data_IF_775276928333
#
_entry.id   IF_775276928333
#
_cell.length_a   1.000
_cell.length_b   1.000
_cell.length_c   1.000
_cell.angle_alpha   90.00
_cell.angle_beta   90.00
_cell.angle_gamma   90.00
#
_symmetry.space_group_name_H-M   'P 1'
#
loop_
_entity.id
_entity.type
_entity.pdbx_description
1 polymer ?
#
# COMPACT_ATOMS: atom_id res chain seq x y z
N UNK A 1 7.14 -52.14 28.21
CA UNK A 1 7.87 -53.17 26.97
C UNK A 1 8.41 -52.07 26.53
N UNK A 2 9.81 -52.40 26.12
CA UNK A 2 10.33 -51.45 25.59
C UNK A 2 10.14 -51.50 24.00
N UNK A 3 9.90 -50.67 22.96
CA UNK A 3 9.95 -50.48 22.10
C UNK A 3 11.77 -50.49 20.68
N UNK A 4 12.29 -51.25 21.86
CA UNK A 4 14.00 -51.38 21.58
C UNK A 4 14.23 -52.78 20.55
N UNK A 5 13.11 -53.33 20.24
CA UNK A 5 13.42 -54.79 20.06
C UNK A 5 13.17 -54.92 18.71
N UNK A 6 12.36 -54.22 17.93
CA UNK A 6 11.68 -54.54 16.70
C UNK A 6 12.77 -53.74 15.79
N UNK A 7 13.27 -55.32 14.47
CA UNK A 7 14.12 -54.43 13.49
C UNK A 7 13.32 -52.89 13.04
N UNK A 8 14.53 -52.10 12.34
CA UNK A 8 14.12 -50.72 11.93
C UNK A 8 13.40 -50.94 10.61
N UNK A 9 13.71 -52.36 9.57
CA UNK A 9 13.06 -52.43 8.60
C UNK A 9 11.73 -53.12 8.74
N UNK A 10 11.67 -53.48 9.70
CA UNK A 10 9.72 -53.57 10.18
C UNK A 10 9.23 -52.10 10.85
N UNK A 11 9.89 -51.94 11.95
CA UNK A 11 9.17 -50.16 11.84
C UNK A 11 9.25 -49.04 10.75
N UNK A 12 9.63 -49.20 10.18
CA UNK A 12 9.59 -48.47 8.93
C UNK A 12 8.24 -48.79 7.67
N UNK A 13 7.87 -50.07 8.40
CA UNK A 13 6.53 -50.76 7.43
C UNK A 13 5.06 -50.20 8.27
N UNK A 14 5.81 -49.05 9.45
CA UNK A 14 4.16 -49.03 10.63
C UNK A 14 3.82 -47.85 9.91
N UNK A 15 4.33 -47.04 8.99
CA UNK A 15 3.56 -45.80 8.42
C UNK A 15 3.17 -45.95 7.10
N UNK A 16 3.01 -46.87 6.92
CA UNK A 16 2.37 -47.68 5.19
C UNK A 16 0.46 -48.24 6.07
N UNK A 17 0.59 -48.45 7.54
CA UNK A 17 -0.52 -49.03 7.78
C UNK A 17 -1.45 -48.20 8.92
N UNK A 18 -1.19 -47.02 9.19
CA UNK A 18 -1.33 -45.99 10.56
C UNK A 18 -1.83 -44.77 9.82
N UNK A 19 -2.86 -44.20 10.35
CA UNK A 19 -2.81 -42.94 10.29
C UNK A 19 -2.21 -41.79 10.62
N UNK A 20 -2.47 -40.37 10.40
CA UNK A 20 -1.96 -39.40 10.44
C UNK A 20 -1.40 -38.75 12.29
N UNK A 21 -2.67 -39.37 12.63
CA UNK A 21 -2.47 -38.86 14.27
C UNK A 21 -2.33 -39.78 14.58
N UNK A 22 -2.09 -41.62 14.67
CA UNK A 22 -1.34 -42.54 15.48
C UNK A 22 0.06 -42.36 15.10
N UNK A 23 0.80 -41.77 13.86
CA UNK A 23 2.39 -41.98 13.50
C UNK A 23 2.33 -40.95 14.29
N UNK A 24 1.73 -39.37 14.38
CA UNK A 24 1.66 -37.88 15.07
C UNK A 24 1.80 -38.37 16.57
N UNK A 25 1.08 -39.46 17.02
CA UNK A 25 1.28 -39.73 18.74
C UNK A 25 2.72 -40.39 18.99
N UNK A 26 2.74 -41.17 17.95
CA UNK A 26 4.16 -42.25 18.10
C UNK A 26 5.22 -41.39 17.96
N UNK A 27 5.44 -40.61 17.51
CA UNK A 27 6.54 -39.38 16.88
C UNK A 27 6.64 -38.88 18.68
N UNK A 28 5.70 -38.14 19.07
CA UNK A 28 5.58 -37.64 20.33
C UNK A 28 6.03 -38.05 21.06
N UNK A 29 5.92 -39.62 21.69
CA UNK A 29 6.25 -40.36 22.51
C UNK A 29 7.58 -40.46 22.81
N UNK A 30 8.40 -40.10 21.78
CA UNK A 30 9.94 -40.80 21.50
C UNK A 30 10.73 -40.26 20.37
N UNK A 31 11.56 -39.69 20.73
CA UNK A 31 12.70 -38.72 19.49
C UNK A 31 13.67 -39.67 18.61
N UNK A 32 13.41 -40.79 18.74
CA UNK A 32 14.19 -41.52 18.11
C UNK A 32 13.09 -42.15 17.10
N UNK A 33 11.60 -42.52 17.89
CA UNK A 33 10.90 -42.67 16.63
C UNK A 33 10.56 -41.38 15.87
N UNK A 34 10.65 -40.61 16.32
CA UNK A 34 10.26 -39.27 15.18
C UNK A 34 11.46 -38.97 14.64
N UNK A 35 12.39 -39.06 14.86
CA UNK A 35 13.83 -39.32 14.08
C UNK A 35 13.56 -40.53 12.31
N UNK A 36 13.25 -41.77 13.16
CA UNK A 36 13.03 -42.67 12.20
C UNK A 36 11.86 -42.81 11.60
N UNK A 37 10.79 -42.18 11.69
CA UNK A 37 9.50 -41.60 11.06
C UNK A 37 9.17 -40.86 10.36
N UNK A 38 10.00 -39.69 10.67
CA UNK A 38 9.84 -38.30 9.91
C UNK A 38 10.14 -38.50 8.58
N UNK A 39 10.81 -38.75 7.52
CA UNK A 39 11.03 -39.30 6.25
C UNK A 39 9.66 -40.06 5.82
N UNK A 40 9.16 -40.88 6.34
CA UNK A 40 8.09 -42.21 5.98
C UNK A 40 6.77 -40.58 6.17
N UNK A 41 6.70 -40.04 6.85
CA UNK A 41 5.58 -38.98 7.47
C UNK A 41 5.59 -38.01 6.32
N UNK A 42 6.90 -37.08 5.89
CA UNK A 42 7.00 -36.55 4.74
C UNK A 42 6.21 -37.09 3.48
N UNK A 43 6.30 -38.23 3.22
CA UNK A 43 6.33 -39.35 2.29
C UNK A 43 5.00 -39.69 2.12
N UNK A 44 4.10 -39.40 3.38
CA UNK A 44 2.40 -39.98 3.40
C UNK A 44 1.68 -38.75 2.63
N UNK A 45 2.26 -37.85 3.89
CA UNK A 45 1.44 -36.67 3.99
C UNK A 45 1.58 -35.41 2.82
N UNK A 46 2.51 -35.97 1.80
CA UNK A 46 2.85 -35.48 0.63
C UNK A 46 1.91 -36.01 -0.49
N UNK A 47 1.74 -37.06 -0.30
CA UNK A 47 0.69 -38.73 -1.01
C UNK A 47 -1.10 -38.57 -0.39
N UNK A 48 -0.95 -38.12 0.93
CA UNK A 48 -2.25 -38.47 1.28
C UNK A 48 -3.04 -37.19 2.22
N UNK A 49 -2.41 -36.36 2.66
CA UNK A 49 -2.88 -35.18 3.15
C UNK A 49 -3.03 -34.00 2.38
N UNK A 50 -4.00 -33.22 2.72
CA UNK A 50 -4.50 -31.46 2.53
C UNK A 50 -3.33 -30.92 2.99
N UNK A 51 -2.94 -31.28 4.37
CA UNK A 51 -2.25 -30.74 5.10
C UNK A 51 -0.40 -30.97 4.71
N UNK A 52 0.00 -30.42 3.82
CA UNK A 52 1.58 -30.94 3.25
C UNK A 52 2.71 -30.24 4.74
N UNK A 53 3.50 -30.99 5.01
CA UNK A 53 4.72 -30.19 5.79
C UNK A 53 5.16 -29.19 5.14
N UNK A 54 5.57 -29.08 3.58
CA UNK A 54 6.27 -28.38 3.08
C UNK A 54 5.23 -26.70 3.36
N UNK A 55 3.86 -26.61 3.36
CA UNK A 55 2.57 -25.58 3.26
C UNK A 55 3.15 -25.18 4.82
N UNK A 56 3.00 -26.11 6.08
CA UNK A 56 3.41 -26.00 6.91
C UNK A 56 4.85 -24.81 7.13
N UNK A 57 6.14 -25.41 6.63
CA UNK A 57 7.28 -24.94 6.60
C UNK A 57 7.82 -23.96 5.95
N UNK A 58 7.21 -23.84 4.66
CA UNK A 58 6.50 -22.39 3.67
C UNK A 58 5.96 -21.39 4.77
N UNK A 59 4.84 -21.19 5.47
CA UNK A 59 4.37 -20.43 6.55
C UNK A 59 5.25 -20.34 7.42
N UNK A 60 5.45 -20.80 8.12
CA UNK A 60 6.53 -20.45 9.44
C UNK A 60 8.15 -20.24 9.51
N UNK A 61 8.37 -20.33 7.86
CA UNK A 61 9.84 -20.47 7.47
C UNK A 61 10.82 -21.26 8.01
N UNK A 62 10.39 -22.39 8.46
CA UNK A 62 11.09 -24.08 8.62
C UNK A 62 12.19 -24.24 8.07
N UNK A 63 12.98 -23.34 7.21
CA UNK A 63 14.07 -24.03 6.19
C UNK A 63 14.38 -25.24 6.19
N UNK A 64 14.76 -26.09 7.74
CA UNK A 64 14.99 -27.22 7.04
C UNK A 64 14.16 -28.63 7.35
N UNK A 65 12.65 -27.94 7.56
CA UNK A 65 11.74 -28.86 6.98
C UNK A 65 10.99 -28.74 6.06
N UNK A 66 11.16 -27.98 5.00
CA UNK A 66 10.93 -27.70 3.94
C UNK A 66 12.20 -28.02 2.69
N UNK A 67 13.38 -28.38 3.32
CA UNK A 67 14.45 -28.66 2.55
C UNK A 67 14.33 -30.13 2.24
N UNK A 68 13.60 -30.73 3.45
CA UNK A 68 13.75 -32.35 4.11
C UNK A 68 12.20 -32.65 3.10
N UNK A 69 11.53 -32.41 3.21
CA UNK A 69 10.46 -32.25 2.39
C UNK A 69 10.58 -32.39 1.09
N UNK A 70 11.28 -31.32 -0.17
CA UNK A 70 11.18 -31.55 -0.98
C UNK A 70 12.47 -32.62 -1.63
N UNK A 71 13.50 -33.00 -0.45
CA UNK A 71 14.34 -34.31 -0.59
C UNK A 71 13.32 -35.42 -0.89
N UNK A 72 12.41 -35.26 -0.54
CA UNK A 72 11.48 -36.43 0.11
C UNK A 72 10.24 -36.26 -1.39
N UNK A 73 10.47 -36.03 -2.09
CA UNK A 73 9.61 -35.49 -2.87
C UNK A 73 8.48 -34.91 -3.20
N UNK A 74 7.84 -34.04 -2.28
CA UNK A 74 6.81 -33.21 -1.73
C UNK A 74 6.34 -32.55 -2.93
N UNK A 75 5.22 -32.85 -3.34
CA UNK A 75 4.50 -31.43 -4.33
C UNK A 75 4.86 -29.95 -4.13
N UNK A 76 5.27 -29.26 -4.97
CA UNK A 76 5.03 -27.94 -5.05
C UNK A 76 3.91 -27.53 -5.36
N UNK A 77 3.38 -27.74 -5.90
CA UNK A 77 1.75 -27.33 -6.64
C UNK A 77 0.77 -27.97 -5.38
N UNK A 78 0.64 -28.09 -4.29
CA UNK A 78 -0.32 -28.52 -3.04
C UNK A 78 -0.56 -27.11 -2.71
N UNK A 79 -1.84 -26.88 -2.65
CA UNK A 79 -2.23 -25.64 -2.36
C UNK A 79 -3.24 -25.77 -0.72
N UNK A 80 -3.15 -24.75 0.44
CA UNK A 80 -3.34 -24.37 1.01
C UNK A 80 -5.68 -24.08 0.94
N UNK A 81 -6.25 -23.87 2.38
CA UNK A 81 -7.71 -23.37 1.87
C UNK A 81 -7.80 -22.38 1.30
N UNK A 82 -6.68 -21.43 1.18
CA UNK A 82 -7.15 -20.20 0.08
C UNK A 82 -7.09 -20.06 -1.07
N UNK A 83 -5.88 -21.74 -1.67
CA UNK A 83 -5.34 -21.67 -2.72
C UNK A 83 -3.87 -21.33 -2.68
N UNK A 84 -3.30 -21.22 -1.81
CA UNK A 84 -2.21 -20.32 -1.64
C UNK A 84 -0.71 -21.92 -1.63
N UNK A 85 0.32 -21.57 -2.83
CA UNK A 85 1.27 -22.53 -2.44
C UNK A 85 2.20 -22.56 -1.98
N UNK A 86 2.86 -22.79 -1.36
CA UNK A 86 4.01 -22.86 -0.10
C UNK A 86 5.17 -21.52 -0.85
N UNK A 87 4.85 -21.64 -2.21
CA UNK A 87 5.53 -20.29 -2.34
C UNK A 87 5.13 -19.47 -2.42
N UNK A 88 4.30 -19.09 -2.63
CA UNK A 88 2.52 -17.68 -1.90
C UNK A 88 2.84 -17.55 -0.55
N UNK A 89 2.96 -18.72 0.18
CA UNK A 89 3.33 -18.90 1.95
C UNK A 89 4.35 -18.11 2.13
N UNK A 90 5.43 -18.36 2.03
CA UNK A 90 6.65 -18.71 1.62
C UNK A 90 7.10 -16.63 1.42
N UNK A 91 6.31 -16.50 -0.14
CA UNK A 91 6.74 -15.24 0.04
C UNK A 91 5.85 -13.59 0.63
N UNK A 92 4.34 -14.40 0.88
CA UNK A 92 3.86 -13.24 1.97
C UNK A 92 4.58 -12.92 3.23
N UNK A 93 5.12 -13.90 3.64
CA UNK A 93 6.17 -13.95 5.22
C UNK A 93 7.23 -13.34 5.14
N UNK A 94 8.08 -13.57 3.67
CA UNK A 94 9.32 -12.82 3.50
C UNK A 94 10.22 -13.72 4.06
N UNK A 95 10.01 -15.20 3.78
CA UNK A 95 11.06 -16.49 4.15
C UNK A 95 11.98 -16.68 2.85
N UNK A 96 13.03 -15.81 2.79
CA UNK A 96 14.24 -16.15 2.16
C UNK A 96 14.57 -17.41 1.89
N UNK A 97 14.61 -18.11 2.97
CA UNK A 97 15.42 -19.34 3.03
C UNK A 97 14.89 -20.44 2.00
N UNK A 98 13.27 -20.22 2.34
CA UNK A 98 12.36 -21.26 1.71
C UNK A 98 12.22 -20.91 0.25
N UNK A 99 12.13 -19.58 -0.02
CA UNK A 99 11.90 -19.43 -1.53
C UNK A 99 12.81 -19.74 -1.97
N UNK A 100 14.49 -19.10 -2.12
CA UNK A 100 15.43 -20.09 -2.18
C UNK A 100 15.45 -21.40 -2.59
N UNK A 101 14.64 -22.18 -2.30
CA UNK A 101 14.62 -23.69 -2.08
C UNK A 101 14.05 -24.29 -2.77
N UNK A 102 12.54 -23.44 -3.10
CA UNK A 102 11.56 -23.63 -3.90
C UNK A 102 11.85 -22.79 -5.66
N UNK A 103 12.72 -21.52 -5.65
CA UNK A 103 13.17 -21.56 -7.14
C UNK A 103 13.90 -22.47 -7.52
N UNK A 104 14.61 -23.27 -6.70
CA UNK A 104 16.11 -24.34 -6.98
C UNK A 104 15.04 -25.43 -7.94
N UNK A 105 13.69 -25.78 -7.66
CA UNK A 105 13.04 -26.69 -8.22
C UNK A 105 12.53 -26.60 -9.42
N UNK A 106 13.14 -27.52 -10.29
CA UNK A 106 12.94 -27.00 -12.21
C UNK A 106 11.66 -27.60 -12.52
N UNK A 107 10.73 -27.68 -11.58
CA UNK A 107 8.98 -27.30 -12.13
C UNK A 107 8.26 -26.36 -11.31
N UNK A 108 9.04 -25.68 -10.48
CA UNK A 108 7.76 -24.58 -9.88
C UNK A 108 7.61 -23.19 -10.69
N UNK A 109 5.99 -23.26 -10.64
CA UNK A 109 5.72 -22.26 -11.38
C UNK A 109 5.44 -21.00 -10.16
N UNK A 110 6.01 -19.86 -10.96
CA UNK A 110 5.95 -18.93 -10.17
C UNK A 110 5.09 -18.04 -10.32
N UNK A 111 4.20 -18.22 -11.39
CA UNK A 111 2.96 -17.20 -11.23
C UNK A 111 1.76 -18.06 -10.60
N UNK A 112 1.45 -19.15 -10.27
CA UNK A 112 0.87 -19.72 -9.32
C UNK A 112 -0.14 -18.57 -8.10
N UNK A 113 -1.33 -18.53 -8.67
CA UNK A 113 -1.99 -18.01 -8.51
C UNK A 113 -3.53 -18.67 -6.89
N UNK A 114 -3.73 -17.59 -6.02
CA UNK A 114 -4.33 -18.01 -4.86
C UNK A 114 -6.09 -17.83 -5.36
N UNK A 115 -6.96 -18.08 -4.52
CA UNK A 115 -8.46 -18.25 -5.09
C UNK A 115 -8.82 -16.73 -5.41
N UNK A 116 -8.03 -15.34 -5.19
CA UNK A 116 -8.22 -14.07 -5.24
C UNK A 116 -7.49 -13.55 -6.46
N UNK A 117 -6.06 -14.68 -7.06
CA UNK A 117 -6.11 -13.99 -8.50
C UNK A 117 -4.64 -13.97 -7.99
N UNK A 118 -4.57 -14.23 -6.72
CA UNK A 118 -2.72 -13.08 -5.99
C UNK A 118 -1.63 -14.45 -6.04
N UNK A 119 -0.89 -13.39 -6.43
CA UNK A 119 0.95 -14.55 -7.08
C UNK A 119 1.28 -14.29 -6.13
N UNK A 120 2.57 -15.05 -5.92
CA UNK A 120 3.72 -14.98 -5.01
C UNK A 120 4.44 -13.95 -5.19
N UNK A 121 4.45 -13.05 -6.17
CA UNK A 121 4.80 -11.86 -6.06
C UNK A 121 4.42 -10.50 -5.76
N UNK A 122 3.18 -11.29 -5.89
CA UNK A 122 1.89 -9.79 -5.17
C UNK A 122 2.10 -9.97 -3.75
N UNK A 123 1.93 -11.37 -2.98
CA UNK A 123 2.28 -10.97 -1.77
C UNK A 123 3.71 -11.17 -0.93
N UNK A 124 4.55 -11.17 -1.70
CA UNK A 124 5.74 -10.30 -1.53
C UNK A 124 6.06 -8.86 -1.56
N UNK A 125 5.11 -7.66 -2.55
CA UNK A 125 5.03 -6.79 -3.33
C UNK A 125 4.34 -5.81 -1.59
N UNK A 126 3.01 -6.88 -1.39
CA UNK A 126 1.77 -6.31 -0.86
C UNK A 126 2.55 -6.19 0.46
N UNK A 127 3.32 -6.87 1.14
CA UNK A 127 4.20 -7.07 2.40
C UNK A 127 5.54 -6.57 2.25
N UNK A 128 5.83 -5.80 1.57
CA UNK A 128 7.33 -4.93 1.36
C UNK A 128 8.44 -5.96 1.12
N UNK A 129 8.21 -7.29 1.29
CA UNK A 129 9.80 -8.41 1.46
C UNK A 129 10.40 -8.19 0.08
N UNK A 130 11.25 -7.09 0.08
CA UNK A 130 12.16 -6.40 -1.39
C UNK A 130 12.98 -7.96 -1.43
N UNK A 131 13.59 -8.51 -0.66
CA UNK A 131 14.27 -9.60 -0.93
C UNK A 131 13.92 -10.64 -1.72
N UNK A 132 12.60 -10.92 -1.27
CA UNK A 132 11.71 -12.19 -2.45
C UNK A 132 11.31 -11.51 -3.66
N UNK A 133 10.74 -10.28 -3.63
CA UNK A 133 10.63 -9.99 -5.34
C UNK A 133 11.99 -9.71 -5.81
N UNK A 134 12.64 -9.52 -5.53
CA UNK A 134 14.33 -9.52 -5.92
C UNK A 134 14.02 -11.34 -6.37
N UNK A 135 14.11 -11.90 -6.19
CA UNK A 135 14.51 -13.26 -6.11
C UNK A 135 13.52 -14.13 -7.25
N UNK A 136 12.23 -13.09 -7.06
CA UNK A 136 11.22 -13.60 -8.24
C UNK A 136 11.47 -13.14 -9.22
N UNK A 137 12.28 -11.98 -9.67
CA UNK A 137 12.37 -11.20 -10.94
C UNK A 137 13.77 -11.20 -11.50
N UNK A 138 14.35 -12.53 -10.60
CA UNK A 138 15.46 -12.83 -11.10
C UNK A 138 15.09 -14.19 -11.79
N UNK A 139 13.68 -14.72 -11.95
CA UNK A 139 13.57 -15.85 -12.59
C UNK A 139 12.74 -15.54 -13.79
N UNK A 140 13.06 -15.47 -15.01
CA UNK A 140 12.38 -15.38 -15.99
C UNK A 140 11.32 -15.35 -16.51
N UNK A 141 10.69 -16.48 -15.68
CA UNK A 141 9.12 -16.66 -16.18
C UNK A 141 7.86 -15.53 -15.55
N UNK A 142 8.47 -14.76 -14.28
CA UNK A 142 7.34 -13.56 -13.50
C UNK A 142 6.33 -13.19 -14.46
N UNK A 143 5.79 -13.27 -14.16
CA UNK A 143 4.73 -12.03 -14.77
C UNK A 143 3.89 -11.23 -13.78
N UNK A 144 4.61 -9.99 -13.91
CA UNK A 144 4.60 -8.98 -12.95
C UNK A 144 3.22 -8.09 -13.46
N UNK A 145 2.68 -8.57 -13.94
CA UNK A 145 1.34 -7.60 -14.31
C UNK A 145 -0.03 -7.93 -14.30
N UNK A 146 -0.02 -9.80 -13.73
CA UNK A 146 -0.62 -10.34 -13.32
C UNK A 146 -1.68 -9.99 -11.84
N UNK A 147 -3.00 -9.16 -12.28
CA UNK A 147 -3.73 -8.86 -11.47
C UNK A 147 -4.37 -9.37 -10.39
N UNK A 148 -4.55 -8.82 -9.36
CA UNK A 148 -5.90 -10.12 -8.51
C UNK A 148 -7.35 -9.79 -8.68
N UNK A 149 -8.31 -10.09 -8.19
CA UNK A 149 -9.95 -10.07 -8.27
C UNK A 149 -10.36 -8.39 -8.51
N UNK A 150 -9.36 -7.52 -7.72
CA UNK A 150 -10.11 -6.47 -7.53
C UNK A 150 -8.82 -5.13 -8.81
N UNK A 151 -8.84 -6.08 -9.80
CA UNK A 151 -7.66 -5.58 -10.94
C UNK A 151 -6.14 -4.83 -10.61
N UNK A 152 -5.68 -4.85 -9.47
CA UNK A 152 -4.42 -4.45 -8.74
C UNK A 152 -3.57 -5.35 -9.09
N UNK A 153 -2.09 -4.66 -9.19
CA UNK A 153 -0.82 -5.55 -9.73
C UNK A 153 -0.21 -5.75 -8.45
N UNK A 154 0.77 -6.58 -8.71
CA UNK A 154 1.66 -6.27 -7.54
C UNK A 154 2.63 -4.60 -7.13
N UNK A 155 2.83 -3.97 -8.37
CA UNK A 155 3.66 -2.62 -8.72
C UNK A 155 2.43 -1.74 -7.53
N UNK A 156 0.79 -1.91 -7.98
CA UNK A 156 -0.28 -1.48 -7.49
C UNK A 156 -0.25 -1.17 -6.03
N UNK A 157 -0.30 -2.59 -5.64
CA UNK A 157 -0.12 -2.80 -3.93
C UNK A 157 0.96 -2.05 -3.46
N UNK A 158 2.44 -2.24 -3.79
CA UNK A 158 3.57 -1.83 -3.71
C UNK A 158 3.51 -0.58 -3.11
N UNK A 159 2.99 0.53 -4.40
CA UNK A 159 2.36 2.45 -4.25
C UNK A 159 1.93 2.76 -3.18
N UNK A 160 0.47 1.25 -3.18
CA UNK A 160 -0.41 2.12 -2.01
C UNK A 160 -0.28 2.24 -0.64
N UNK A 161 0.91 1.42 -0.38
CA UNK A 161 1.58 0.41 0.95
C UNK A 161 2.95 1.52 1.00
N UNK A 162 3.70 1.96 0.14
CA UNK A 162 4.67 2.73 0.29
C UNK A 162 6.07 1.94 0.27
N UNK A 163 6.33 0.72 -0.12
CA UNK A 163 7.22 -0.23 0.12
C UNK A 163 7.74 0.30 -1.33
N UNK A 164 8.70 1.02 -0.96
CA UNK A 164 9.59 2.21 -2.06
C UNK A 164 10.77 1.50 -2.65
N UNK A 165 10.96 0.72 -2.12
CA UNK A 165 12.55 -0.68 -1.88
C UNK A 165 11.71 -1.61 -3.26
N UNK A 166 10.56 -1.93 -3.04
CA UNK A 166 9.63 -3.24 -3.57
C UNK A 166 9.71 -2.06 -5.41
N UNK A 167 8.86 -1.07 -4.72
CA UNK A 167 8.39 0.02 -6.11
C UNK A 167 10.00 -0.10 -6.87
N UNK A 168 10.40 0.37 -6.49
CA UNK A 168 12.32 0.53 -7.43
C UNK A 168 12.47 -0.81 -8.18
N UNK A 169 12.71 -1.83 -7.29
CA UNK A 169 12.62 -3.44 -7.79
C UNK A 169 11.98 -3.73 -9.23
N UNK A 170 10.70 -3.59 -9.00
CA UNK A 170 9.01 -3.42 -9.88
C UNK A 170 9.88 -2.64 -11.49
N UNK A 171 10.34 -1.43 -11.24
CA UNK A 171 10.24 -0.08 -12.04
C UNK A 171 11.87 -0.81 -12.72
N UNK A 172 12.54 -1.08 -12.12
CA UNK A 172 14.31 -1.08 -12.73
C UNK A 172 13.97 -2.23 -13.56
N UNK A 173 12.64 -3.23 -13.78
CA UNK A 173 12.69 -4.11 -15.09
C UNK A 173 11.88 -3.53 -16.21
N UNK A 174 11.90 -2.30 -16.30
CA UNK A 174 11.29 -1.78 -17.42
C UNK A 174 10.17 -1.92 -18.17
N UNK A 175 9.60 -2.70 -17.18
CA UNK A 175 8.52 -3.68 -17.79
C UNK A 175 7.48 -2.48 -17.23
N UNK A 176 7.18 -1.97 -16.14
CA UNK A 176 6.03 -1.39 -15.61
C UNK A 176 6.32 0.01 -15.96
N UNK A 177 5.08 0.72 -16.55
CA UNK A 177 4.60 2.19 -16.53
C UNK A 177 4.62 2.78 -15.18
N UNK A 178 5.79 3.73 -14.92
CA UNK A 178 5.92 4.47 -13.67
C UNK A 178 4.23 5.47 -13.91
N UNK A 179 3.64 6.03 -14.80
CA UNK A 179 2.35 6.54 -15.19
C UNK A 179 1.56 6.21 -15.42
N UNK A 180 1.48 4.52 -15.20
CA UNK A 180 0.04 4.14 -15.16
C UNK A 180 -1.06 4.74 -14.85
N UNK A 181 -2.30 4.93 -15.61
CA UNK A 181 -3.24 4.85 -14.91
C UNK A 181 -3.94 3.92 -14.01
N UNK A 182 -4.41 4.10 -13.13
CA UNK A 182 -5.31 2.98 -12.41
C UNK A 182 -7.04 3.44 -12.78
N UNK A 183 -8.10 2.74 -12.64
CA UNK A 183 -9.57 2.17 -12.59
C UNK A 183 -9.94 4.13 -12.31
N UNK A 184 -9.74 5.00 -11.22
CA UNK A 184 -9.63 6.61 -11.15
C UNK A 184 -8.83 7.05 -11.64
N UNK A 185 -8.16 6.72 -13.06
CA UNK A 185 -6.79 7.89 -13.38
C UNK A 185 -5.87 7.78 -12.77
N UNK A 186 -5.74 7.63 -11.45
CA UNK A 186 -4.78 8.11 -10.34
C UNK A 186 -3.30 7.70 -10.97
N UNK A 187 -2.22 8.25 -10.80
CA UNK A 187 -0.88 7.60 -11.08
C UNK A 187 -0.29 7.12 -10.23
N UNK A 188 0.66 6.59 -9.71
CA UNK A 188 1.20 6.04 -8.70
C UNK A 188 1.85 7.18 -7.72
N UNK A 189 2.43 8.01 -8.20
CA UNK A 189 2.85 9.37 -7.99
C UNK A 189 1.41 10.02 -7.30
N UNK A 190 0.25 10.51 -7.82
CA UNK A 190 -1.01 10.98 -6.81
C UNK A 190 -1.81 9.43 -6.15
N UNK A 191 -0.92 8.08 -5.93
CA UNK A 191 -1.51 7.60 -4.91
C UNK A 191 -0.72 7.11 -3.65
N UNK A 192 0.39 7.04 -3.72
CA UNK A 192 1.65 7.59 -2.85
C UNK A 192 1.37 8.69 -2.47
N UNK A 193 1.04 9.99 -3.23
CA UNK A 193 0.21 10.90 -2.45
C UNK A 193 -0.32 11.43 -1.34
N UNK A 194 -1.66 10.89 -2.12
CA UNK A 194 -2.82 10.37 -1.18
C UNK A 194 -2.07 9.44 -0.13
N UNK A 195 -1.50 8.76 0.37
CA UNK A 195 -1.43 7.55 1.43
C UNK A 195 0.26 8.62 2.09
N UNK A 196 0.52 9.79 1.52
CA UNK A 196 1.66 10.32 2.43
C UNK A 196 2.77 9.60 2.37
N UNK A 197 3.51 9.05 1.12
CA UNK A 197 4.60 7.90 1.50
C UNK A 197 5.81 9.06 0.96
N UNK A 198 6.37 9.61 1.92
CA UNK A 198 7.40 10.86 1.15
C UNK A 198 8.25 10.05 0.63
N UNK A 199 9.14 8.83 1.03
CA UNK A 199 10.27 8.66 0.45
C UNK A 199 9.95 7.94 -0.48
N UNK A 200 9.09 7.32 -0.89
CA UNK A 200 8.34 6.82 -2.62
C UNK A 200 8.17 8.16 -3.33
N UNK A 201 7.65 9.19 -2.90
CA UNK A 201 7.40 10.21 -4.02
C UNK A 201 8.88 11.10 -4.01
N UNK A 202 9.50 11.06 -3.06
CA UNK A 202 11.10 11.26 -3.72
C UNK A 202 11.60 10.59 -4.63
N UNK A 203 11.58 9.23 -4.35
CA UNK A 203 12.09 8.15 -5.26
C UNK A 203 11.98 8.55 -6.35
N UNK A 204 10.28 8.52 -7.13
CA UNK A 204 9.63 9.26 -7.92
C UNK A 204 10.03 10.36 -8.72
N UNK A 205 10.17 11.71 -7.90
CA UNK A 205 10.89 12.94 -8.52
C UNK A 205 12.24 13.01 -9.21
N UNK A 206 12.92 11.92 -8.68
CA UNK A 206 14.44 12.06 -8.23
C UNK A 206 14.78 11.73 -9.79
N UNK A 207 14.07 9.74 -9.96
CA UNK A 207 14.63 9.07 -10.39
C UNK A 207 14.01 8.61 -11.70
N UNK A 208 12.85 8.98 -12.09
CA UNK A 208 12.01 8.71 -13.19
C UNK A 208 11.29 10.04 -13.55
N UNK A 209 10.64 9.95 -15.12
CA UNK A 209 10.19 11.16 -15.44
C UNK A 209 8.66 10.71 -15.56
N UNK A 210 8.50 11.33 -14.55
CA UNK A 210 7.07 11.27 -13.62
C UNK A 210 6.38 12.92 -14.12
N UNK A 211 4.71 12.56 -14.57
CA UNK A 211 4.19 13.78 -14.81
C UNK A 211 3.57 14.18 -13.17
N UNK A 212 4.37 15.31 -12.85
CA UNK A 212 4.09 15.73 -11.60
C UNK A 212 2.33 16.39 -11.41
N UNK A 213 1.93 16.61 -12.57
CA UNK A 213 0.66 17.65 -12.66
C UNK A 213 -0.29 16.53 -13.37
N UNK A 214 0.00 15.53 -13.26
CA UNK A 214 -1.13 14.42 -14.23
C UNK A 214 -2.30 14.33 -13.04
N UNK A 215 -3.90 14.70 -13.46
CA UNK A 215 -5.04 14.43 -13.17
C UNK A 215 -5.69 13.41 -13.19
N UNK A 216 -6.22 12.71 -12.21
CA UNK A 216 -7.44 11.91 -11.94
C UNK A 216 -7.96 12.37 -12.60
N UNK A 217 -9.10 11.07 -12.54
CA UNK A 217 -10.72 11.58 -12.48
C UNK A 217 -11.36 12.66 -12.39
N UNK A 218 -11.41 12.71 -11.43
CA UNK A 218 -11.69 13.63 -10.69
C UNK A 218 -11.07 15.21 -10.49
N UNK A 219 -10.04 15.25 -11.97
CA UNK A 219 -9.17 16.73 -11.32
C UNK A 219 -8.37 16.75 -10.50
N UNK A 220 -8.10 16.24 -9.56
CA UNK A 220 -7.22 16.11 -8.38
C UNK A 220 -5.62 15.89 -9.15
N UNK A 221 -4.81 16.48 -8.89
CA UNK A 221 -3.21 16.17 -9.17
C UNK A 221 -2.61 15.67 -7.83
N UNK A 222 -1.65 14.57 -7.82
CA UNK A 222 -0.53 14.26 -6.92
C UNK A 222 -0.93 15.52 -5.15
N UNK A 223 -0.45 16.78 -5.66
CA UNK A 223 -0.46 17.78 -4.76
C UNK A 223 -1.97 18.30 -3.52
N UNK A 224 -2.45 18.32 -4.66
CA UNK A 224 -4.47 18.29 -4.12
C UNK A 224 -4.14 16.95 -3.37
N UNK A 225 -4.12 15.60 -3.61
CA UNK A 225 -4.24 14.29 -3.29
C UNK A 225 -3.37 14.31 -1.64
N UNK A 226 -1.64 14.88 -2.08
CA UNK A 226 -1.29 14.85 -0.80
C UNK A 226 -1.98 16.41 0.51
N UNK A 227 -2.69 17.37 0.21
CA UNK A 227 -3.85 18.34 0.99
C UNK A 227 -4.65 17.62 1.10
N UNK A 228 -5.48 16.88 0.49
CA UNK A 228 -6.63 15.92 0.62
C UNK A 228 -6.33 14.94 2.28
N UNK A 229 -5.25 14.53 2.07
CA UNK A 229 -4.61 13.59 3.00
C UNK A 229 -3.99 14.49 4.60
N UNK A 230 -3.69 15.42 4.50
CA UNK A 230 -3.33 16.15 5.30
C UNK A 230 -1.45 16.16 5.69
N UNK A 231 -0.92 15.93 4.52
CA UNK A 231 0.68 15.09 4.41
C UNK A 231 1.20 16.55 4.20
N UNK A 232 1.23 17.76 5.29
CA UNK A 232 2.11 18.30 5.37
C UNK A 232 3.68 18.74 4.77
N UNK A 233 4.37 17.51 4.92
CA UNK A 233 5.79 17.33 5.11
C UNK A 233 5.64 16.62 3.48
N UNK A 234 5.52 16.47 2.80
CA UNK A 234 4.60 15.94 0.85
C UNK A 234 4.22 16.70 0.46
N UNK A 235 3.35 17.86 1.28
CA UNK A 235 3.21 19.29 -0.02
C UNK A 235 4.15 19.95 0.15
N UNK A 236 4.96 20.26 1.25
CA UNK A 236 6.31 21.19 1.14
C UNK A 236 7.07 20.13 0.42
N UNK A 237 7.43 19.13 -0.08
CA UNK A 237 8.20 18.28 -0.66
C UNK A 237 7.92 18.68 -2.12
N UNK A 238 6.56 18.66 -2.74
CA UNK A 238 5.65 18.74 -4.13
C UNK A 238 6.09 19.93 -4.65
N UNK A 239 6.19 21.17 -3.39
CA UNK A 239 6.35 22.56 -3.71
C UNK A 239 7.82 22.99 -3.91
N UNK A 240 8.54 22.46 -2.82
CA UNK A 240 10.28 22.42 -3.22
C UNK A 240 10.84 22.48 -4.67
N UNK A 241 10.19 21.18 -5.75
CA UNK A 241 10.44 20.93 -6.76
C UNK A 241 10.86 21.93 -7.65
N UNK A 242 9.45 23.07 -7.91
CA UNK A 242 9.13 23.96 -8.32
C UNK A 242 8.25 23.86 -9.38
N UNK A 243 8.27 22.31 -9.98
CA UNK A 243 7.15 22.07 -10.81
C UNK A 243 6.25 21.55 -10.81
N UNK A 244 5.57 21.63 -10.03
CA UNK A 244 4.22 21.50 -9.45
C UNK A 244 3.46 23.05 -9.36
N UNK A 245 2.10 22.62 -10.14
CA UNK A 245 0.90 23.87 -9.94
C UNK A 245 0.34 23.50 -8.65
N UNK A 246 0.64 24.93 -8.09
CA UNK A 246 0.43 24.86 -6.46
C UNK A 246 -1.33 25.25 -6.62
N UNK A 247 -1.91 26.02 -7.85
CA UNK A 247 -3.15 26.13 -8.08
C UNK A 247 -4.46 25.42 -8.49
N UNK A 248 -3.74 24.38 -9.49
CA UNK A 248 -4.84 23.48 -10.47
C UNK A 248 -5.78 22.89 -9.79
N UNK A 249 -6.79 23.62 -10.02
CA UNK A 249 -8.14 23.44 -9.63
C UNK A 249 -9.00 21.58 -9.87
N UNK A 250 -9.39 21.32 -9.06
CA UNK A 250 -10.58 20.05 -9.45
C UNK A 250 -11.80 20.01 -10.47
N UNK A 251 -12.43 19.40 -10.65
CA UNK A 251 -13.48 19.06 -11.61
C UNK A 251 -14.70 20.16 -10.79
N UNK A 252 -14.60 20.44 -10.05
CA UNK A 252 -15.58 21.16 -9.18
C UNK A 252 -15.11 22.54 -8.48
N UNK A 253 -13.72 22.81 -9.28
CA UNK A 253 -12.92 23.99 -9.03
C UNK A 253 -12.59 24.74 -7.60
N UNK A 254 -12.26 23.11 -6.86
CA UNK A 254 -11.16 23.38 -5.94
C UNK A 254 -9.87 23.40 -6.13
N UNK A 255 -9.38 24.88 -5.78
CA UNK A 255 -7.69 24.67 -5.34
C UNK A 255 -7.07 23.98 -4.62
N UNK A 256 -6.16 23.50 -4.24
CA UNK A 256 -5.23 22.96 -3.24
C UNK A 256 -5.60 23.69 -1.76
N UNK A 257 -5.67 25.22 -1.92
CA UNK A 257 -5.70 26.15 -0.88
C UNK A 257 -7.03 26.36 -0.16
N UNK A 258 -7.83 25.74 -1.52
CA UNK A 258 -9.63 26.04 -0.94
C UNK A 258 -9.65 24.51 -0.03
N UNK A 259 -9.01 23.43 -0.44
CA UNK A 259 -8.85 22.39 0.43
C UNK A 259 -8.66 22.24 1.88
N UNK A 260 -7.17 22.95 1.79
CA UNK A 260 -6.63 22.79 3.13
C UNK A 260 -7.04 24.11 3.99
N UNK A 261 -8.06 24.80 3.52
CA UNK A 261 -8.86 25.51 3.76
C UNK A 261 -10.47 24.73 4.44
N UNK A 262 -10.70 23.95 3.67
CA UNK A 262 -12.29 23.20 3.91
C UNK A 262 -11.58 22.09 5.08
N UNK A 263 -10.76 21.67 5.45
CA UNK A 263 -9.89 20.59 6.11
C UNK A 263 -9.18 21.04 7.48
N UNK A 264 -9.34 22.25 7.85
CA UNK A 264 -8.43 22.77 8.88
C UNK A 264 -7.10 23.15 8.70
N UNK A 265 -6.04 22.74 7.74
CA UNK A 265 -4.35 22.53 7.81
C UNK A 265 -4.31 23.91 7.62
N UNK A 266 -3.73 24.37 8.85
CA UNK A 266 -2.56 25.56 8.57
C UNK A 266 -2.03 25.74 8.26
N UNK A 267 -0.76 24.71 8.34
CA UNK A 267 0.36 24.65 8.01
C UNK A 267 0.51 24.40 6.49
N UNK A 268 -0.66 23.54 6.17
CA UNK A 268 -0.65 23.15 4.62
C UNK A 268 -0.78 24.54 4.12
N UNK A 269 -1.92 25.27 4.46
CA UNK A 269 -2.30 26.52 4.12
C UNK A 269 -1.43 27.83 3.93
N UNK A 270 -0.47 27.39 5.00
CA UNK A 270 0.97 28.79 4.83
C UNK A 270 1.56 28.19 3.99
N UNK A 271 1.95 27.16 3.77
CA UNK A 271 3.01 26.24 2.46
C UNK A 271 2.41 26.96 1.41
N UNK A 272 1.25 26.95 1.10
CA UNK A 272 0.51 27.07 -0.59
C UNK A 272 0.82 28.19 -0.77
N UNK A 273 0.31 29.55 0.57
CA UNK A 273 0.84 31.03 0.45
C UNK A 273 1.78 31.52 -0.02
N UNK A 274 3.08 30.73 0.89
CA UNK A 274 4.26 31.06 0.71
C UNK A 274 5.09 30.70 -0.47
N UNK A 275 4.67 30.10 -1.54
CA UNK A 275 4.68 30.00 -3.17
C UNK A 275 4.22 31.39 -3.96
N UNK A 276 3.54 32.36 -3.22
CA UNK A 276 3.29 33.87 -3.88
C UNK A 276 2.30 33.14 -4.87
N UNK A 277 2.18 31.91 -5.86
CA UNK A 277 1.55 31.83 -7.04
C UNK A 277 0.20 31.52 -7.03
N UNK A 278 -0.46 31.46 -6.04
CA UNK A 278 -1.66 30.88 -5.52
C UNK A 278 -3.11 31.83 -5.43
N UNK A 279 -3.81 31.98 -6.44
CA UNK A 279 -5.22 32.80 -6.16
C UNK A 279 -6.06 32.10 -4.89
N UNK A 280 -5.84 33.62 -4.03
CA UNK A 280 -6.44 33.43 -2.56
C UNK A 280 -7.82 33.79 -2.93
N UNK A 281 -8.78 34.17 -3.76
CA UNK A 281 -9.77 34.57 -4.51
C UNK A 281 -10.18 33.55 -5.52
N UNK A 282 -9.52 32.73 -5.83
CA UNK A 282 -10.36 31.18 -6.61
C UNK A 282 -11.65 30.67 -6.06
N UNK A 283 -12.57 31.03 -7.09
CA UNK A 283 -13.75 30.40 -6.65
C UNK A 283 -14.58 28.85 -7.13
N UNK A 284 -14.86 28.52 -6.95
CA UNK A 284 -14.75 26.86 -7.05
C UNK A 284 -16.75 26.81 -7.73
N UNK A 285 -17.02 25.79 -8.41
CA UNK A 285 -18.13 25.97 -9.17
C UNK A 285 -19.61 26.09 -8.48
N UNK A 286 -19.75 26.36 -7.30
CA UNK A 286 -20.45 27.02 -6.55
C UNK A 286 -20.24 28.73 -6.02
N UNK A 287 -19.08 28.86 -6.17
CA UNK A 287 -18.90 30.27 -6.36
C UNK A 287 -18.04 30.38 -4.78
N UNK A 288 -17.96 29.63 -4.14
CA UNK A 288 -17.03 29.21 -2.93
C UNK A 288 -15.23 29.54 -2.82
N UNK A 289 -14.80 30.87 -2.53
CA UNK A 289 -13.51 30.89 -2.02
C UNK A 289 -12.42 30.34 -1.04
N UNK A 290 -11.46 30.00 -0.91
CA UNK A 290 -10.46 29.84 0.26
C UNK A 290 -11.48 30.09 1.46
N UNK A 291 -11.09 31.67 1.93
CA UNK A 291 -12.04 31.74 3.06
C UNK A 291 -12.78 31.66 3.34
N UNK A 292 -14.74 31.15 2.29
CA UNK A 292 -15.55 30.91 2.49
C UNK A 292 -15.00 29.19 3.08
N UNK A 293 -14.12 28.49 2.56
CA UNK A 293 -14.13 27.17 3.10
C UNK A 293 -13.99 27.25 4.39
N UNK A 294 -13.00 28.07 4.86
CA UNK A 294 -12.24 28.10 6.05
C UNK A 294 -13.00 28.71 7.28
N UNK A 295 -14.18 29.70 6.85
CA UNK A 295 -14.94 30.10 7.69
C UNK A 295 -16.30 29.13 7.76
N UNK A 296 -16.29 27.81 6.79
CA UNK A 296 -17.42 26.98 6.93
C UNK A 296 -17.10 25.79 7.67
N UNK A 297 -15.71 25.53 8.15
CA UNK A 297 -15.11 24.42 8.63
C UNK A 297 -14.53 25.57 10.16
N UNK A 298 -14.89 26.64 10.36
CA UNK A 298 -13.81 27.52 11.77
C UNK A 298 -12.77 26.87 11.84
N UNK A 299 -12.37 27.46 10.81
CA UNK A 299 -10.72 27.25 10.51
C UNK A 299 -10.06 28.64 10.54
N UNK A 300 -10.04 29.00 12.22
CA UNK A 300 -9.16 30.09 12.70
C UNK A 300 -7.90 30.09 11.96
N UNK A 301 -6.97 29.07 11.98
CA UNK A 301 -5.89 29.37 11.65
C UNK A 301 -5.79 29.83 9.84
N UNK A 302 -5.94 29.29 8.98
CA UNK A 302 -6.21 29.61 7.38
C UNK A 302 -7.23 30.67 7.43
N UNK A 303 -8.38 31.32 8.14
CA UNK A 303 -8.66 32.60 8.50
C UNK A 303 -7.67 33.94 8.59
N UNK A 304 -6.87 33.86 9.18
CA UNK A 304 -6.10 34.85 9.96
C UNK A 304 -4.81 34.53 8.26
N UNK A 305 -4.61 33.18 7.78
CA UNK A 305 -3.23 33.60 6.70
C UNK A 305 -3.68 34.07 5.89
N UNK A 306 -5.25 33.73 5.27
CA UNK A 306 -5.82 34.44 4.31
C UNK A 306 -5.47 35.98 4.64
N UNK A 307 -6.61 36.93 5.67
CA UNK A 307 -6.18 37.98 5.93
C UNK A 307 -4.98 38.74 5.99
N UNK A 308 -4.09 37.79 6.68
CA UNK A 308 -2.82 38.32 6.05
C UNK A 308 -2.16 39.14 4.84
N UNK A 309 -2.84 38.04 4.01
CA UNK A 309 -2.32 38.72 2.54
C UNK A 309 -2.31 39.65 1.77
N UNK A 310 -3.96 40.41 2.64
CA UNK A 310 -4.42 41.82 2.05
C UNK A 310 -4.93 41.70 0.68
N UNK A 311 -5.24 40.19 0.04
CA UNK A 311 -6.05 40.69 -1.66
C UNK A 311 -7.36 39.90 -1.30
N UNK A 312 -8.19 39.52 0.35
CA UNK A 312 -8.95 38.55 0.51
C UNK A 312 -10.33 39.97 0.69
N UNK A 313 -11.30 39.39 -0.26
CA UNK A 313 -12.59 40.20 -0.27
C UNK A 313 -13.59 39.22 0.35
N UNK A 314 -13.34 39.47 1.83
CA UNK A 314 -14.39 38.65 3.13
C UNK A 314 -15.94 38.46 2.79
N UNK A 315 -16.76 39.46 1.49
CA UNK A 315 -17.74 39.55 1.04
C UNK A 315 -18.65 39.18 0.05
N UNK A 316 -17.34 38.62 -0.83
CA UNK A 316 -17.85 37.29 -1.67
C UNK A 316 -19.10 36.07 -1.21
N UNK A 317 -19.50 36.43 -2.34
CA UNK A 317 -21.13 35.21 -1.86
C UNK A 317 -20.88 34.24 -2.86
N UNK A 318 -21.16 33.10 -2.36
CA UNK A 318 -21.42 31.91 -3.38
C UNK A 318 -22.90 31.89 -4.09
N UNK A 319 -22.89 30.82 -4.53
CA UNK A 319 -24.27 30.73 -5.67
C UNK A 319 -25.51 30.78 -5.21
N UNK A 320 -25.53 30.86 -3.20
CA UNK A 320 -26.59 31.05 -3.05
C UNK A 320 -26.89 33.08 -1.80
N UNK A 321 -25.97 33.46 -2.32
CA UNK A 321 -25.92 34.70 -1.57
C UNK A 321 -25.56 34.72 -0.21
N UNK A 322 -25.13 33.71 0.15
CA UNK A 322 -24.48 33.46 1.38
C UNK A 322 -22.62 33.72 1.39
N UNK A 323 -22.56 34.55 2.75
CA UNK A 323 -20.73 35.44 2.78
C UNK A 323 -19.91 34.19 3.73
N UNK A 324 -18.72 34.30 3.92
CA UNK A 324 -17.76 33.67 4.80
C UNK A 324 -18.38 33.80 6.24
N UNK A 325 -18.64 35.49 6.72
CA UNK A 325 -19.33 35.69 7.71
C UNK A 325 -20.73 34.81 8.46
N UNK A 326 -21.65 35.19 7.42
CA UNK A 326 -23.16 34.46 7.86
C UNK A 326 -22.62 32.89 7.72
N UNK A 327 -21.74 32.22 6.94
CA UNK A 327 -21.71 30.83 6.86
C UNK A 327 -21.13 30.24 8.19
N UNK A 328 -19.92 30.69 8.86
CA UNK A 328 -19.49 30.69 10.03
C UNK A 328 -20.85 31.06 11.52
N UNK A 329 -21.34 32.10 11.44
CA UNK A 329 -22.24 32.48 11.94
C UNK A 329 -23.40 31.34 12.25
N UNK A 330 -23.86 30.83 10.93
CA UNK A 330 -24.93 29.58 10.90
C UNK A 330 -24.27 28.29 11.47
N UNK A 331 -23.20 28.00 11.12
CA UNK A 331 -22.19 26.69 12.08
C UNK A 331 -21.80 27.33 13.30
N UNK A 332 -22.16 28.68 13.54
CA UNK A 332 -21.62 28.49 15.10
C UNK A 332 -20.32 28.86 16.20
N UNK A 333 -19.27 28.99 14.44
CA UNK A 333 -17.86 29.04 15.00
C UNK A 333 -17.40 30.39 15.33
N UNK A 334 -17.54 30.62 16.47
CA UNK A 334 -17.56 32.17 17.25
C UNK A 334 -16.03 32.78 16.84
N UNK A 335 -15.13 32.08 17.37
CA UNK A 335 -14.05 32.35 16.85
C UNK A 335 -13.21 33.04 15.60
N UNK A 336 -14.13 32.40 14.41
CA UNK A 336 -14.03 32.89 13.27
C UNK A 336 -14.81 34.17 12.99
N UNK A 337 -15.83 33.99 13.39
CA UNK A 337 -17.03 35.11 13.34
C UNK A 337 -16.50 36.33 13.79
N UNK A 338 -15.46 36.75 15.15
CA UNK A 338 -15.08 37.78 15.93
C UNK A 338 -13.87 37.84 14.76
N UNK A 339 -13.01 37.00 14.35
CA UNK A 339 -12.01 37.72 13.33
C UNK A 339 -12.64 37.97 12.24
N UNK A 340 -13.64 37.46 11.69
CA UNK A 340 -13.82 38.58 10.20
C UNK A 340 -15.15 39.49 10.49
N UNK A 341 -15.54 39.67 11.53
CA UNK A 341 -16.64 40.95 12.60
C UNK A 341 -15.17 42.12 12.66
N UNK A 342 -14.01 42.22 13.32
CA UNK A 342 -13.64 42.81 13.67
C UNK A 342 -12.86 43.44 12.56
N UNK A 343 -11.91 42.27 11.54
CA UNK A 343 -11.72 42.72 10.03
C UNK A 343 -12.35 43.82 8.99
N UNK A 344 -13.89 43.01 9.03
CA UNK A 344 -14.88 44.47 8.59
C UNK A 344 -14.64 46.04 9.22
N UNK A 345 -14.75 45.57 10.78
CA UNK A 345 -14.85 47.30 10.99
C UNK A 345 -13.48 48.03 11.22
N UNK A 346 -12.83 46.92 11.04
CA UNK A 346 -11.04 48.05 11.24
C UNK A 346 -10.23 48.07 9.96
N UNK A 347 -10.46 46.88 9.25
CA UNK A 347 -10.05 47.05 7.66
C UNK A 347 -8.59 46.14 7.60
N UNK A 348 -8.21 46.05 8.80
CA UNK A 348 -6.81 45.37 9.63
C UNK A 348 -6.86 44.22 9.47
N UNK A 349 -5.60 43.51 9.81
CA UNK A 349 -5.48 42.03 10.62
C UNK A 349 -4.19 42.20 10.75
#
# INVERSE_FOLDING_TARGET
MTLLNIPTDILLLLPLFLEEGDINSLCQTNPWLYSLFNPCLYRHNSKHSRSSALLWAAGHGKEATARLSLQEGAKTGVVDNTGRTPLCLAAQHGHVAVVKLLLAVEQVDVNTTDFLGRTPLYWAAMNGHATVVELLLETRQVDIDLKDCEDYTPFSWAVELGHAEVVRLLLETGQVDVNSKDEYGCTPLSNAATRGHVTLVKMFLETWQVDVDAKDEYGCTPLSNAVMGGHATLVKLLLETGQVDPDSPDVQGRTPLSLAAAYDYAEIAELLLDTRQVDVESKDSQGRTPLYRAAASGSEGVVKLLLQTGQVDVNVKDRWGVTPLSRAERFCHYGVVKILSEFKQTGRY
#
